data_IF_625639107041
#
_entry.id   IF_625639107041
#
_cell.length_a   1.000
_cell.length_b   1.000
_cell.length_c   1.000
_cell.angle_alpha   90.00
_cell.angle_beta   90.00
_cell.angle_gamma   90.00
#
_symmetry.space_group_name_H-M   'P 1'
#
loop_
_entity.id
_entity.type
_entity.pdbx_description
1 polymer ?
#
# COMPACT_ATOMS: atom_id res chain seq x y z
N UNK A 1 -49.05 -2.81 -14.73
CA UNK A 1 -50.19 -2.04 -13.79
C UNK A 1 -49.69 -2.56 -12.36
N UNK A 2 -48.91 -1.60 -11.35
CA UNK A 2 -49.08 -1.58 -10.20
C UNK A 2 -48.69 -2.36 -8.86
N UNK A 3 -47.49 -2.21 -8.79
CA UNK A 3 -46.20 -2.14 -7.32
C UNK A 3 -47.30 -2.45 -6.12
N UNK A 4 -47.45 -2.98 -5.72
CA UNK A 4 -47.75 -3.04 -3.91
C UNK A 4 -46.87 -3.77 -3.12
N UNK A 5 -45.77 -2.76 -2.46
CA UNK A 5 -45.73 -2.98 -0.47
C UNK A 5 -45.30 -4.53 -0.47
N UNK A 6 -43.52 -4.70 -0.30
CA UNK A 6 -42.79 -3.94 1.03
C UNK A 6 -43.60 -4.22 1.77
N UNK A 7 -42.92 -5.03 2.67
CA UNK A 7 -42.59 -5.34 4.44
C UNK A 7 -43.55 -6.28 4.72
N UNK A 8 -42.74 -7.38 5.06
CA UNK A 8 -42.54 -8.27 6.77
C UNK A 8 -41.74 -9.09 6.18
N UNK A 9 -40.32 -9.51 6.37
CA UNK A 9 -39.95 -9.33 7.45
C UNK A 9 -40.21 -10.42 8.34
N UNK A 10 -39.34 -11.43 8.57
CA UNK A 10 -38.54 -12.31 9.39
C UNK A 10 -39.61 -12.84 10.44
N UNK A 11 -39.88 -14.20 10.21
CA UNK A 11 -39.16 -15.45 10.91
C UNK A 11 -39.65 -17.08 10.12
N UNK A 12 -38.42 -17.76 10.90
CA UNK A 12 -38.66 -19.19 10.76
C UNK A 12 -38.49 -19.63 9.51
N UNK A 13 -37.35 -20.31 9.60
CA UNK A 13 -36.78 -21.84 9.68
C UNK A 13 -35.29 -21.46 9.51
N UNK A 14 -34.46 -21.49 10.24
CA UNK A 14 -32.99 -21.43 10.76
C UNK A 14 -32.96 -23.14 10.69
N UNK A 15 -32.63 -23.86 9.32
CA UNK A 15 -32.61 -25.51 9.10
C UNK A 15 -30.99 -25.88 9.44
N UNK A 16 -30.32 -25.92 10.24
CA UNK A 16 -29.55 -25.79 11.18
C UNK A 16 -28.99 -27.10 10.69
N UNK A 17 -28.40 -27.79 9.22
CA UNK A 17 -27.71 -29.67 9.44
C UNK A 17 -26.57 -29.08 9.82
N UNK A 18 -26.17 -28.87 10.41
CA UNK A 18 -24.52 -29.00 11.41
C UNK A 18 -24.08 -30.23 12.10
N UNK A 19 -23.77 -31.32 11.97
CA UNK A 19 -23.42 -32.09 12.88
C UNK A 19 -22.50 -31.91 12.80
N UNK A 20 -22.15 -31.49 13.89
CA UNK A 20 -20.76 -32.74 15.14
C UNK A 20 -19.58 -32.90 14.47
N UNK A 21 -18.78 -32.19 14.28
CA UNK A 21 -17.26 -31.93 14.26
C UNK A 21 -16.61 -31.15 15.06
N UNK A 22 -17.14 -30.34 16.55
CA UNK A 22 -16.76 -29.90 17.66
C UNK A 22 -16.09 -30.49 18.56
N UNK A 23 -14.76 -31.17 18.56
CA UNK A 23 -13.95 -31.77 19.38
C UNK A 23 -12.42 -31.03 19.30
N UNK A 24 -12.42 -30.42 20.55
CA UNK A 24 -11.31 -29.93 21.02
C UNK A 24 -9.63 -29.15 20.33
N UNK A 25 -9.39 -28.32 20.54
CA UNK A 25 -8.59 -27.25 19.74
C UNK A 25 -8.43 -26.12 20.06
N UNK A 26 -8.91 -26.17 21.70
CA UNK A 26 -8.78 -24.80 22.09
C UNK A 26 -8.77 -24.51 23.71
N UNK A 27 -7.63 -25.96 24.45
CA UNK A 27 -7.07 -26.24 25.86
C UNK A 27 -5.63 -27.00 25.57
N UNK A 28 -4.71 -26.11 24.71
CA UNK A 28 -3.60 -26.33 25.16
C UNK A 28 -3.06 -25.18 24.91
N UNK A 29 -2.66 -24.93 26.26
CA UNK A 29 -1.74 -23.26 26.32
C UNK A 29 -0.64 -23.50 25.60
N UNK A 30 -0.28 -22.66 24.95
CA UNK A 30 1.12 -22.67 24.70
C UNK A 30 2.62 -22.89 25.44
N UNK A 31 3.11 -23.86 25.63
CA UNK A 31 4.36 -23.68 27.02
C UNK A 31 5.04 -22.38 27.21
N UNK A 32 4.98 -22.16 28.47
CA UNK A 32 5.82 -20.88 28.49
C UNK A 32 7.46 -21.05 27.98
N UNK A 33 7.76 -19.94 27.54
CA UNK A 33 9.09 -19.94 26.64
C UNK A 33 10.33 -19.72 27.64
N UNK A 34 11.10 -20.40 27.38
CA UNK A 34 12.17 -20.81 28.38
C UNK A 34 12.82 -19.18 28.45
N UNK A 35 13.80 -18.64 29.14
CA UNK A 35 13.78 -17.11 29.46
C UNK A 35 15.25 -17.39 28.40
N UNK A 36 14.85 -15.90 28.08
CA UNK A 36 15.86 -15.96 26.60
C UNK A 36 17.27 -15.30 27.26
N UNK A 37 18.50 -15.89 27.61
CA UNK A 37 19.24 -15.30 28.53
C UNK A 37 19.91 -14.78 27.17
N UNK A 38 19.61 -13.06 26.96
CA UNK A 38 20.49 -12.62 26.08
C UNK A 38 21.53 -12.39 27.01
N UNK A 39 22.81 -13.22 26.15
CA UNK A 39 24.10 -12.57 26.41
C UNK A 39 24.12 -11.46 25.21
N UNK A 40 24.00 -10.60 25.81
CA UNK A 40 24.96 -9.05 25.41
C UNK A 40 26.14 -9.62 24.65
N UNK A 41 27.05 -9.77 23.62
CA UNK A 41 27.69 -9.73 23.00
C UNK A 41 28.23 -8.03 23.38
N UNK A 42 29.62 -8.69 24.35
CA UNK A 42 30.48 -6.84 24.60
C UNK A 42 31.08 -6.50 23.21
N UNK A 43 30.14 -6.09 22.68
CA UNK A 43 30.48 -5.18 21.58
C UNK A 43 31.68 -4.42 21.45
N UNK A 44 33.07 -5.21 21.55
CA UNK A 44 34.32 -4.51 21.86
C UNK A 44 34.05 -3.63 20.79
N UNK A 45 34.25 -2.31 21.04
CA UNK A 45 34.03 -1.38 19.69
C UNK A 45 35.35 -0.90 18.53
N UNK A 46 35.44 -1.77 17.61
CA UNK A 46 36.89 -1.56 17.34
C UNK A 46 37.07 0.27 16.72
N UNK A 47 38.50 0.66 17.28
CA UNK A 47 38.79 2.12 17.23
C UNK A 47 38.39 2.12 15.72
N UNK A 48 37.51 2.25 15.44
CA UNK A 48 37.26 2.92 13.66
C UNK A 48 38.06 4.08 13.35
N UNK A 49 39.39 3.69 13.55
CA UNK A 49 40.26 4.94 12.65
C UNK A 49 39.08 5.31 11.65
N UNK A 50 38.72 6.79 11.50
CA UNK A 50 38.50 7.39 10.68
C UNK A 50 38.85 6.58 9.36
N UNK A 51 38.83 6.12 8.67
CA UNK A 51 39.46 6.16 6.96
C UNK A 51 39.27 8.04 6.32
N UNK A 52 39.99 7.82 5.97
CA UNK A 52 40.05 9.58 4.98
C UNK A 52 38.96 9.43 4.31
N UNK A 53 38.09 10.29 4.98
CA UNK A 53 36.76 10.55 3.98
C UNK A 53 37.03 10.03 2.80
N UNK A 54 37.23 9.32 1.81
CA UNK A 54 36.66 9.69 0.06
C UNK A 54 36.40 10.91 0.48
N UNK A 55 37.10 12.24 -0.10
CA UNK A 55 36.61 13.27 -0.45
C UNK A 55 35.61 12.56 -1.33
N UNK A 56 33.75 12.63 -1.17
CA UNK A 56 33.23 12.36 -2.40
C UNK A 56 33.09 14.11 -2.44
N UNK A 57 33.63 14.27 -3.62
CA UNK A 57 33.58 15.40 -4.49
C UNK A 57 32.08 15.07 -5.02
N UNK A 58 31.74 16.42 -3.88
CA UNK A 58 30.30 16.48 -5.10
C UNK A 58 29.75 15.50 -6.21
N UNK A 59 29.47 14.68 -6.64
CA UNK A 59 29.10 14.43 -7.52
C UNK A 59 28.63 15.78 -8.60
N UNK A 60 29.80 15.74 -9.52
CA UNK A 60 29.19 17.35 -10.45
C UNK A 60 27.83 18.03 -10.08
N UNK A 61 27.50 18.62 -9.31
CA UNK A 61 26.47 19.33 -9.41
C UNK A 61 25.95 20.03 -10.55
N UNK A 62 25.75 19.05 -11.44
CA UNK A 62 24.74 18.66 -12.60
C UNK A 62 23.23 19.35 -11.30
N UNK A 63 22.84 20.97 -11.80
CA UNK A 63 21.85 21.14 -11.28
C UNK A 63 21.22 20.20 -10.40
N UNK A 64 20.71 20.05 -9.55
CA UNK A 64 19.88 18.77 -9.07
C UNK A 64 18.78 19.49 -9.75
N UNK A 65 17.94 18.88 -11.01
CA UNK A 65 16.95 19.12 -11.46
C UNK A 65 15.80 19.25 -10.44
N UNK A 66 15.81 20.29 -9.84
CA UNK A 66 14.60 19.99 -9.14
C UNK A 66 13.62 19.49 -9.20
N UNK A 67 13.47 17.90 -8.86
CA UNK A 67 12.22 16.99 -9.43
C UNK A 67 11.07 17.68 -9.83
N UNK A 68 11.19 17.35 -11.29
CA UNK A 68 10.30 18.22 -11.94
C UNK A 68 9.12 18.38 -12.06
N UNK A 69 8.40 18.06 -11.06
CA UNK A 69 7.03 17.95 -10.47
C UNK A 69 6.03 18.58 -11.84
N UNK A 70 5.78 17.47 -12.95
CA UNK A 70 4.81 17.47 -13.80
C UNK A 70 3.17 16.82 -13.52
N UNK A 71 2.29 17.70 -14.00
CA UNK A 71 1.08 17.43 -13.82
C UNK A 71 0.82 16.64 -14.80
N UNK A 72 -0.08 15.75 -14.54
CA UNK A 72 -0.24 14.67 -15.78
C UNK A 72 -1.84 14.19 -15.00
N UNK A 73 -2.68 13.58 -16.49
CA UNK A 73 -3.92 13.58 -16.38
C UNK A 73 -3.90 12.03 -16.89
N UNK A 74 -4.44 10.76 -16.21
CA UNK A 74 -4.39 9.22 -16.43
C UNK A 74 -5.79 8.72 -16.45
N UNK A 75 -6.07 7.95 -16.69
CA UNK A 75 -7.57 7.30 -16.86
C UNK A 75 -7.43 5.58 -16.50
N UNK A 76 -7.50 4.82 -15.88
CA UNK A 76 -7.53 3.60 -15.29
C UNK A 76 -8.57 3.29 -13.95
N UNK A 77 -8.39 1.95 -13.53
CA UNK A 77 -9.02 1.54 -12.45
C UNK A 77 -8.43 2.02 -11.50
N UNK A 78 -8.80 2.46 -9.75
CA UNK A 78 -8.06 2.54 -9.02
C UNK A 78 -8.22 0.86 -8.13
N UNK A 79 -6.99 0.63 -7.71
CA UNK A 79 -7.14 -0.24 -7.16
C UNK A 79 -6.18 -0.17 -6.30
N UNK A 80 -6.39 -0.75 -4.67
CA UNK A 80 -5.75 -0.34 -3.19
C UNK A 80 -4.40 -1.22 -3.21
N UNK A 81 -3.07 -0.44 -3.20
CA UNK A 81 -1.95 -1.23 -3.43
C UNK A 81 -1.57 -2.11 -2.18
N UNK A 82 -1.39 -3.30 -2.80
CA UNK A 82 -0.79 -3.83 -1.22
C UNK A 82 0.68 -4.20 -1.30
N UNK A 83 1.13 -5.52 -0.08
CA UNK A 83 2.43 -5.13 -0.18
C UNK A 83 3.66 -4.86 -1.45
N UNK A 84 4.38 -4.02 -1.06
CA UNK A 84 4.91 -3.59 -2.90
C UNK A 84 6.35 -3.52 -2.45
N UNK A 85 7.76 -3.88 -2.83
CA UNK A 85 9.19 -3.37 -2.51
C UNK A 85 9.53 -2.25 -2.65
N UNK A 86 8.85 -0.97 -3.35
CA UNK A 86 8.75 -0.01 -3.61
C UNK A 86 8.44 1.04 -2.23
N UNK A 87 7.39 0.53 -1.58
CA UNK A 87 7.03 0.92 -0.44
C UNK A 87 6.59 2.16 -0.10
N UNK A 88 5.88 3.15 -1.60
CA UNK A 88 5.30 3.98 -1.88
C UNK A 88 4.13 4.32 -2.59
N UNK A 89 3.05 5.25 -2.20
CA UNK A 89 1.80 4.97 -2.83
C UNK A 89 0.99 4.15 -1.93
N UNK A 90 -0.62 4.81 -2.17
CA UNK A 90 -1.29 3.60 -0.95
C UNK A 90 -2.48 3.00 -1.95
N UNK A 91 -2.26 3.61 -3.13
CA UNK A 91 -3.45 3.06 -3.97
C UNK A 91 -2.57 2.87 -5.91
N UNK A 92 -2.89 1.85 -6.55
CA UNK A 92 -2.46 1.83 -8.03
C UNK A 92 -3.37 2.44 -8.85
N UNK A 93 -2.83 3.30 -10.25
CA UNK A 93 -4.16 2.90 -10.86
C UNK A 93 -3.79 1.89 -12.54
N UNK A 94 -4.46 1.00 -12.54
CA UNK A 94 -4.10 0.12 -13.58
C UNK A 94 -5.13 0.66 -14.83
N UNK A 95 -4.43 0.38 -15.90
CA UNK A 95 -4.37 0.57 -17.46
C UNK A 95 -5.83 -0.23 -17.97
N UNK A 96 -6.05 0.13 -19.17
CA UNK A 96 -7.14 -0.87 -19.56
C UNK A 96 -6.69 -2.67 -20.36
N UNK A 97 -5.06 -2.21 -20.12
CA UNK A 97 -4.20 -3.58 -20.25
C UNK A 97 -3.84 -4.27 -19.21
N UNK A 98 -4.66 -3.77 -18.29
CA UNK A 98 -4.35 -4.59 -16.85
C UNK A 98 -2.78 -3.94 -16.25
N UNK A 99 -2.23 -3.81 -16.68
CA UNK A 99 -0.53 -3.06 -15.88
C UNK A 99 -1.06 -1.88 -15.01
N UNK A 100 0.12 -1.66 -14.06
CA UNK A 100 0.19 -0.84 -13.20
C UNK A 100 0.82 0.36 -13.78
N UNK A 101 0.11 1.67 -14.52
CA UNK A 101 0.36 2.84 -14.62
C UNK A 101 0.89 4.07 -13.47
N UNK A 102 0.34 3.73 -12.56
CA UNK A 102 1.06 5.02 -11.23
C UNK A 102 0.46 4.17 -10.14
N UNK A 103 1.45 4.37 -9.43
CA UNK A 103 1.26 4.43 -7.70
C UNK A 103 0.48 6.35 -7.13
N UNK A 104 -0.30 5.78 -6.67
CA UNK A 104 -1.58 7.04 -6.24
C UNK A 104 -1.08 7.61 -4.98
N UNK A 105 -1.23 8.51 -4.70
CA UNK A 105 -1.51 8.91 -3.06
C UNK A 105 -2.05 10.36 -3.06
N UNK A 106 -2.86 10.75 -2.38
CA UNK A 106 -3.53 12.11 -2.35
C UNK A 106 -4.10 11.86 -0.41
N UNK A 107 -3.33 13.41 -0.58
CA UNK A 107 -3.79 14.12 1.04
C UNK A 107 -5.00 14.50 1.25
N UNK A 108 -5.58 14.98 -0.20
CA UNK A 108 -7.11 15.51 0.11
C UNK A 108 -8.11 14.64 -0.02
N UNK A 109 -8.02 13.84 -1.02
CA UNK A 109 -9.37 13.17 -1.94
C UNK A 109 -9.16 11.15 -1.18
N UNK A 110 -10.17 10.74 -0.84
CA UNK A 110 -10.42 9.47 -0.65
C UNK A 110 -10.27 8.78 -1.77
N UNK A 111 -9.19 7.92 -1.87
CA UNK A 111 -8.67 7.30 -3.36
C UNK A 111 -9.77 5.53 -3.02
N UNK A 112 -9.84 5.38 -1.58
CA UNK A 112 -10.85 4.22 -1.37
C UNK A 112 -12.49 4.02 -1.73
N UNK A 113 -13.03 5.39 -2.19
CA UNK A 113 -14.20 5.46 -2.18
C UNK A 113 -14.16 4.91 -3.81
N UNK A 114 -13.08 5.36 -4.62
CA UNK A 114 -13.31 4.62 -6.44
C UNK A 114 -12.50 3.82 -6.42
N UNK A 115 -12.52 2.37 -5.72
CA UNK A 115 -11.55 1.46 -5.54
C UNK A 115 -12.96 0.56 -6.53
N UNK A 116 -11.97 0.02 -7.69
CA UNK A 116 -12.47 -1.02 -8.73
C UNK A 116 -13.46 0.25 -9.97
N UNK A 117 -13.27 1.16 -9.43
CA UNK A 117 -14.00 2.45 -10.50
C UNK A 117 -12.85 2.77 -12.01
N UNK A 118 -13.43 2.97 -12.91
CA UNK A 118 -13.36 3.30 -13.81
C UNK A 118 -12.91 4.42 -13.87
N UNK A 119 -12.21 5.49 -13.52
CA UNK A 119 -11.68 6.80 -13.31
C UNK A 119 -10.98 7.50 -13.92
N UNK A 120 -10.86 8.85 -14.39
CA UNK A 120 -9.67 9.63 -14.74
C UNK A 120 -9.13 10.77 -13.74
N UNK A 121 -8.09 10.39 -13.06
CA UNK A 121 -7.07 11.44 -12.44
C UNK A 121 -6.49 12.15 -12.84
N UNK A 122 -6.06 13.56 -12.53
CA UNK A 122 -5.07 14.68 -12.48
C UNK A 122 -4.43 14.71 -11.27
N UNK A 123 -3.40 14.81 -11.34
CA UNK A 123 -2.21 14.97 -10.12
C UNK A 123 -0.97 15.74 -10.92
N UNK A 124 0.14 15.14 -9.74
CA UNK A 124 1.33 16.36 -9.92
C UNK A 124 2.18 14.57 -9.88
N UNK A 125 2.93 14.34 -11.01
CA UNK A 125 3.91 13.39 -11.00
C UNK A 125 5.35 13.74 -10.26
N UNK A 126 5.59 12.99 -8.89
CA UNK A 126 6.92 13.37 -7.95
C UNK A 126 7.76 13.47 -8.32
N UNK A 127 8.75 13.88 -9.15
CA UNK A 127 10.44 13.43 -9.75
C UNK A 127 11.05 12.65 -8.59
N UNK A 128 12.09 11.88 -8.85
CA UNK A 128 13.04 11.18 -7.68
C UNK A 128 12.60 10.02 -7.43
N UNK A 129 11.38 9.41 -8.41
CA UNK A 129 10.61 8.33 -8.68
C UNK A 129 10.25 7.90 -9.99
N UNK A 130 9.91 6.02 -10.65
CA UNK A 130 10.24 5.05 -9.65
C UNK A 130 11.63 5.31 -8.74
N UNK A 131 11.46 4.04 -7.44
CA UNK A 131 12.70 3.54 -6.88
C UNK A 131 12.14 2.03 -6.81
N UNK A 132 13.07 1.19 -6.58
CA UNK A 132 12.88 -0.17 -6.65
C UNK A 132 12.64 -0.66 -7.72
N UNK A 133 12.12 -0.43 -8.98
CA UNK A 133 11.32 -0.66 -10.42
C UNK A 133 10.21 -0.38 -9.95
N UNK A 134 9.52 0.58 -9.06
CA UNK A 134 8.23 0.51 -9.12
C UNK A 134 7.39 1.48 -10.03
N UNK A 135 5.94 1.49 -10.26
CA UNK A 135 5.69 2.54 -10.89
C UNK A 135 5.46 3.94 -11.09
N UNK A 136 5.85 4.61 -11.82
CA UNK A 136 6.06 6.14 -11.57
C UNK A 136 4.72 6.65 -10.44
N UNK A 137 5.34 7.82 -9.77
CA UNK A 137 4.01 7.73 -8.61
C UNK A 137 3.71 9.36 -8.48
N UNK A 138 2.63 9.22 -8.60
CA UNK A 138 1.33 10.51 -8.50
C UNK A 138 0.44 11.03 -7.05
N UNK A 139 1.11 12.50 -6.68
CA UNK A 139 -0.25 13.15 -5.96
C UNK A 139 -1.54 13.09 -6.50
N UNK A 140 -2.28 12.54 -6.22
CA UNK A 140 -3.55 13.16 -7.16
C UNK A 140 -4.53 13.99 -6.20
N UNK A 141 -5.08 15.24 -7.39
CA UNK A 141 -5.57 16.46 -6.66
C UNK A 141 -7.01 16.69 -7.07
N UNK A 142 -7.07 16.01 -8.41
CA UNK A 142 -8.75 15.87 -9.13
C UNK A 142 -9.13 14.25 -9.60
N UNK A 143 -10.35 14.49 -9.53
CA UNK A 143 -11.10 12.53 -9.84
C UNK A 143 -11.85 13.25 -10.68
N UNK A 144 -12.23 12.81 -11.80
CA UNK A 144 -13.06 12.36 -12.60
C UNK A 144 -13.88 10.71 -13.23
N UNK A 145 -15.19 10.85 -13.43
CA UNK A 145 -16.13 10.23 -13.72
C UNK A 145 -16.44 10.30 -15.40
#
# INVERSE_FOLDING_TARGET
MVQRIVTFIVAVIISFVIPLFFVEAWENPLPPLPPVSLTVPTLTTPTIQPAPVPTLQPAPQQPAAAPKARRATATGTIRAQGVTTYMYGTHILVGKDGRTLYALKSDRIRLDQYLGGQVTVSGVLLGGYPVDGGPEYMSVDSISY
#
